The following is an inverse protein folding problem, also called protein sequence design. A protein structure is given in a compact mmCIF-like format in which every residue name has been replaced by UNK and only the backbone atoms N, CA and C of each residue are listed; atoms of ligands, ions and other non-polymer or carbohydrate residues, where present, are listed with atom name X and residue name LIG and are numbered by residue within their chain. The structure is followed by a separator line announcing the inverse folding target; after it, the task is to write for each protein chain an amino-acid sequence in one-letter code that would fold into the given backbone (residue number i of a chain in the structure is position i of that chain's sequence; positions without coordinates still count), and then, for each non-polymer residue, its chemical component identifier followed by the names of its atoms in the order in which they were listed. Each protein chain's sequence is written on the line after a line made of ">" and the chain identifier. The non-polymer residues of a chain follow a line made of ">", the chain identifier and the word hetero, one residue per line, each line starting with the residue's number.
data_IF_148712402145
#
_entry.id   IF_148712402145
#
_cell.length_a   1.000
_cell.length_b   1.000
_cell.length_c   1.000
_cell.angle_alpha   90.00
_cell.angle_beta   90.00
_cell.angle_gamma   90.00
#
_symmetry.space_group_name_H-M   'P 1'
#
loop_
_entity.id
_entity.type
_entity.pdbx_description
1 polymer ?
#
# COMPACT_ATOMS: atom_id res chain seq x y z
N UNK A 1 60.26 -5.14 4.66
CA UNK A 1 59.16 -4.15 4.20
C UNK A 1 57.86 -4.97 2.86
N UNK A 2 57.66 -6.21 3.52
CA UNK A 2 57.10 -6.88 3.04
C UNK A 2 55.30 -7.13 3.47
N UNK A 3 55.36 -6.70 4.82
CA UNK A 3 54.07 -6.67 5.52
C UNK A 3 53.08 -5.91 5.31
N UNK A 4 53.12 -5.06 4.64
CA UNK A 4 51.83 -3.86 4.28
C UNK A 4 51.31 -4.18 3.21
N UNK A 5 51.22 -5.13 2.35
CA UNK A 5 51.01 -4.99 0.44
C UNK A 5 49.66 -6.15 1.08
N UNK A 6 49.72 -7.11 1.63
CA UNK A 6 48.43 -8.29 2.37
C UNK A 6 47.82 -7.85 2.95
N UNK A 7 47.61 -6.39 3.85
CA UNK A 7 46.93 -6.25 5.11
C UNK A 7 46.00 -4.93 4.07
N UNK A 8 46.72 -4.68 3.26
CA UNK A 8 46.02 -3.79 2.27
C UNK A 8 44.75 -4.48 1.44
N UNK A 9 45.16 -5.29 0.61
CA UNK A 9 44.65 -5.90 0.01
C UNK A 9 43.47 -7.06 0.71
N UNK A 10 43.41 -7.41 2.17
CA UNK A 10 42.56 -7.98 2.92
C UNK A 10 41.38 -6.95 3.09
N UNK A 11 41.70 -5.62 3.64
CA UNK A 11 41.16 -4.54 3.87
C UNK A 11 40.26 -3.89 2.42
N UNK A 12 40.85 -4.03 1.03
CA UNK A 12 40.21 -4.17 0.20
C UNK A 12 39.13 -5.10 -0.43
N UNK A 13 39.45 -6.12 -0.39
CA UNK A 13 38.94 -7.71 -0.24
C UNK A 13 37.00 -7.44 0.34
N UNK A 14 37.90 -7.32 1.49
CA UNK A 14 36.38 -6.65 2.78
C UNK A 14 35.66 -5.59 2.34
N UNK A 15 36.08 -4.42 2.25
CA UNK A 15 35.35 -3.64 1.45
C UNK A 15 34.82 -3.59 -0.29
N UNK A 16 35.05 -4.46 -1.04
CA UNK A 16 34.45 -5.13 -1.76
C UNK A 16 33.43 -5.82 -1.92
N UNK A 17 33.73 -6.60 -0.80
CA UNK A 17 32.43 -7.44 -0.25
C UNK A 17 31.50 -6.74 0.36
N UNK A 18 31.56 -6.22 1.08
CA UNK A 18 30.68 -5.22 1.88
C UNK A 18 29.85 -4.44 0.75
N UNK A 19 30.47 -3.99 -0.16
CA UNK A 19 29.87 -2.99 -0.98
C UNK A 19 29.18 -3.98 -1.98
N UNK A 20 29.19 -5.40 -2.02
CA UNK A 20 28.42 -5.99 -3.32
C UNK A 20 27.31 -6.56 -2.39
N UNK A 21 27.64 -6.55 -0.99
CA UNK A 21 26.27 -7.19 -0.13
C UNK A 21 25.31 -5.81 0.07
N UNK A 22 25.43 -4.73 -0.10
CA UNK A 22 24.72 -3.52 -0.10
C UNK A 22 24.31 -3.19 -1.51
N UNK A 23 24.93 -3.22 -2.29
CA UNK A 23 24.33 -3.12 -3.50
C UNK A 23 22.96 -4.09 -3.78
N UNK A 24 23.15 -5.58 -3.33
CA UNK A 24 22.39 -6.61 -3.30
C UNK A 24 21.23 -6.01 -2.74
N UNK A 25 21.33 -5.64 -1.66
CA UNK A 25 19.84 -5.69 -0.42
C UNK A 25 19.58 -4.40 -0.86
N UNK A 26 20.21 -3.21 -1.44
CA UNK A 26 19.45 -1.79 -2.19
C UNK A 26 18.57 -2.29 -3.39
N UNK A 27 19.26 -3.33 -4.30
CA UNK A 27 18.10 -3.84 -5.35
C UNK A 27 17.13 -4.82 -4.96
N UNK A 28 17.21 -5.25 -3.65
CA UNK A 28 15.83 -6.27 -3.45
C UNK A 28 14.84 -5.29 -2.58
N UNK A 29 15.42 -4.12 -1.66
CA UNK A 29 14.74 -3.11 -1.54
C UNK A 29 13.71 -2.27 -2.51
N UNK A 30 14.15 -1.47 -3.73
CA UNK A 30 13.70 -1.18 -4.84
C UNK A 30 12.97 -2.28 -5.68
N UNK A 31 12.90 -3.50 -5.24
CA UNK A 31 12.41 -4.53 -6.20
C UNK A 31 11.26 -4.26 -5.40
N UNK A 32 10.77 -5.00 -3.95
CA UNK A 32 9.62 -4.68 -2.83
C UNK A 32 9.27 -3.98 -2.87
N UNK A 33 9.80 -2.74 -3.21
CA UNK A 33 9.25 -1.33 -3.10
C UNK A 33 8.19 -1.41 -4.72
N UNK A 34 9.01 -1.89 -5.47
CA UNK A 34 8.36 -1.72 -7.00
C UNK A 34 7.00 -3.12 -6.55
N UNK A 35 7.15 -3.83 -6.26
CA UNK A 35 6.00 -4.97 -6.20
C UNK A 35 4.78 -4.19 -4.76
N UNK A 36 5.22 -3.37 -3.77
CA UNK A 36 4.64 -2.93 -3.39
C UNK A 36 3.65 -1.70 -3.83
N UNK A 37 4.01 -0.90 -4.67
CA UNK A 37 3.37 0.17 -5.43
C UNK A 37 2.76 -0.78 -6.92
N UNK A 38 2.66 -1.82 -7.06
CA UNK A 38 2.19 -2.31 -7.92
C UNK A 38 0.54 -3.00 -7.27
N UNK A 39 0.68 -4.06 -6.45
CA UNK A 39 -0.20 -4.29 -5.50
C UNK A 39 -0.89 -3.30 -5.30
N UNK A 40 -0.09 -1.64 -5.01
CA UNK A 40 -1.51 -1.07 -3.98
C UNK A 40 -2.22 0.15 -5.51
N UNK A 41 -1.25 -0.09 -6.70
CA UNK A 41 -2.32 0.37 -7.48
C UNK A 41 -3.56 -0.60 -8.07
N UNK A 42 -3.40 -1.88 -8.02
CA UNK A 42 -4.38 -3.21 -8.57
C UNK A 42 -5.37 -3.24 -7.33
N UNK A 43 -5.10 -2.74 -6.07
CA UNK A 43 -5.89 -2.95 -5.18
C UNK A 43 -6.77 -0.90 -5.16
N UNK A 44 -6.34 -0.30 -5.64
CA UNK A 44 -6.81 1.18 -5.68
C UNK A 44 -7.92 1.11 -6.89
N UNK A 45 -7.51 0.03 -8.02
CA UNK A 45 -8.23 0.13 -8.77
C UNK A 45 -9.39 -0.80 -9.12
N UNK A 46 -9.57 -1.92 -8.38
CA UNK A 46 -10.21 -2.70 -7.88
C UNK A 46 -11.15 -2.15 -7.43
N UNK A 47 -11.03 -2.16 -6.49
CA UNK A 47 -11.66 -1.59 -5.13
C UNK A 47 -12.74 -0.34 -5.58
N UNK A 48 -11.99 1.41 -6.17
CA UNK A 48 -12.75 1.64 -7.21
C UNK A 48 -13.61 1.42 -7.87
N UNK A 49 -13.50 0.27 -8.64
CA UNK A 49 -14.56 0.39 -9.73
C UNK A 49 -15.87 -0.80 -8.94
N UNK A 50 -15.31 -2.06 -7.98
CA UNK A 50 -15.89 -2.06 -6.98
C UNK A 50 -17.06 -1.27 -6.46
N UNK A 51 -16.38 -0.21 -5.79
CA UNK A 51 -17.25 0.98 -5.08
C UNK A 51 -18.03 2.02 -5.80
N UNK A 52 -17.31 2.21 -6.63
CA UNK A 52 -18.24 2.99 -7.98
C UNK A 52 -19.79 2.45 -8.61
N UNK A 53 -19.52 0.88 -8.19
CA UNK A 53 -21.11 0.50 -8.09
C UNK A 53 -21.98 -0.09 -7.48
N UNK A 54 -21.21 -0.42 -6.30
CA UNK A 54 -21.76 -0.97 -4.96
C UNK A 54 -22.05 0.12 -3.92
N UNK A 55 -21.62 1.13 -3.83
CA UNK A 55 -22.06 2.00 -3.39
C UNK A 55 -23.67 3.05 -3.65
N UNK A 56 -24.00 2.12 -4.86
CA UNK A 56 -25.14 2.74 -5.81
C UNK A 56 -26.04 1.69 -5.35
N UNK A 57 -25.79 0.59 -5.04
CA UNK A 57 -27.09 -0.53 -5.19
C UNK A 57 -28.10 -0.62 -4.56
N UNK A 58 -28.88 -0.87 -5.24
CA UNK A 58 -30.30 -1.21 -4.93
C UNK A 58 -30.81 -1.65 -3.66
N UNK A 59 -30.12 -2.64 -3.33
CA UNK A 59 -30.31 -3.29 -1.65
C UNK A 59 -29.22 -1.98 -0.60
N UNK A 60 -29.86 -1.58 0.26
CA UNK A 60 -29.38 -0.90 1.06
C UNK A 60 -28.27 -1.81 1.78
N UNK A 61 -28.44 -3.05 2.33
CA UNK A 61 -27.10 -3.68 2.81
C UNK A 61 -26.09 -4.10 2.27
N UNK A 62 -26.31 -4.35 0.99
CA UNK A 62 -25.05 -3.86 -0.05
C UNK A 62 -24.28 -2.40 0.22
N UNK A 63 -24.63 -1.61 0.18
CA UNK A 63 -24.03 -0.22 0.46
C UNK A 63 -23.41 -0.05 1.86
N UNK A 64 -24.41 -0.84 2.85
CA UNK A 64 -23.97 -0.79 4.03
C UNK A 64 -22.53 -1.45 3.92
N UNK A 65 -22.44 -2.82 3.76
CA UNK A 65 -21.03 -3.79 3.69
C UNK A 65 -19.60 -3.06 2.72
N UNK A 66 -19.96 -2.21 1.85
CA UNK A 66 -19.22 -1.45 1.24
C UNK A 66 -18.64 -0.28 2.18
N UNK A 67 -19.36 0.54 2.91
CA UNK A 67 -19.11 1.28 3.84
C UNK A 67 -18.33 1.17 4.84
N UNK A 68 -18.62 -0.21 5.70
CA UNK A 68 -17.86 -1.10 6.91
C UNK A 68 -16.56 -1.50 6.39
N UNK A 69 -16.59 -2.18 4.66
CA UNK A 69 -15.38 -2.42 3.63
C UNK A 69 -14.49 -1.49 4.07
N UNK A 70 -14.83 0.07 3.70
CA UNK A 70 -13.85 1.01 3.66
C UNK A 70 -13.32 1.13 4.81
N UNK A 71 -14.01 1.43 5.27
CA UNK A 71 -13.76 1.63 7.39
C UNK A 71 -12.96 1.31 7.65
N UNK A 72 -13.07 -0.35 7.60
CA UNK A 72 -11.85 -1.66 7.74
C UNK A 72 -10.85 -1.13 6.97
N UNK A 73 -10.36 -0.79 5.65
CA UNK A 73 -9.27 -0.53 4.92
C UNK A 73 -8.50 0.61 5.44
N UNK A 74 -9.29 1.43 6.11
CA UNK A 74 -9.13 2.83 6.67
C UNK A 74 -8.26 2.58 7.96
N UNK A 75 -8.75 1.68 8.40
CA UNK A 75 -7.89 1.50 10.10
C UNK A 75 -7.11 0.92 9.97
N UNK A 76 -6.77 -0.37 8.63
CA UNK A 76 -5.07 -1.14 8.57
C UNK A 76 -4.23 -0.19 7.60
N UNK A 77 -4.48 0.55 6.88
CA UNK A 77 -3.85 1.32 6.13
C UNK A 77 -4.43 3.10 6.00
N UNK A 78 -3.75 3.29 7.31
CA UNK A 78 -4.70 5.41 6.96
C UNK A 78 -4.33 6.17 5.92
N UNK A 79 -2.87 5.88 6.06
CA UNK A 79 -2.35 6.84 4.77
C UNK A 79 -2.93 6.51 3.24
N UNK A 80 -2.95 5.21 2.78
CA UNK A 80 -3.38 4.97 1.40
C UNK A 80 -4.79 5.35 1.53
N UNK A 81 -5.52 5.42 3.01
CA UNK A 81 -7.59 5.25 2.50
C UNK A 81 -7.84 7.31 2.99
N UNK A 82 -6.80 7.78 2.84
CA UNK A 82 -7.08 9.47 3.63
C UNK A 82 -7.17 9.91 2.07
N UNK A 83 -6.72 9.09 1.07
CA UNK A 83 -6.66 10.03 -0.55
C UNK A 83 -7.83 10.07 -1.07
N UNK A 84 -8.17 11.15 -1.85
CA UNK A 84 -9.19 11.87 -2.66
C UNK A 84 -10.31 10.43 -3.21
N UNK A 85 -9.56 9.71 -3.72
CA UNK A 85 -9.88 8.55 -4.40
C UNK A 85 -11.16 7.66 -3.23
N UNK A 86 -10.65 7.45 -2.25
CA UNK A 86 -11.60 7.11 -1.54
C UNK A 86 -12.33 7.73 -0.47
N UNK A 87 -12.00 9.20 -0.30
CA UNK A 87 -12.95 9.66 0.44
C UNK A 87 -14.46 10.50 -0.34
N UNK A 88 -14.36 10.37 -1.38
CA UNK A 88 -15.46 10.69 -2.05
C UNK A 88 -16.32 9.27 -1.79
N UNK A 89 -15.91 8.01 -1.65
CA UNK A 89 -17.25 7.41 -1.48
C UNK A 89 -17.64 7.05 0.34
N UNK A 90 -17.04 7.67 0.86
CA UNK A 90 -17.18 7.79 2.82
C UNK A 90 -18.48 9.21 2.78
N UNK A 91 -18.14 10.27 1.55
CA UNK A 91 -19.06 11.37 1.27
C UNK A 91 -20.12 10.54 0.82
N UNK A 92 -20.48 9.60 -0.16
CA UNK A 92 -21.44 9.05 -0.71
C UNK A 92 -22.41 8.28 0.85
N UNK A 93 -21.23 7.36 1.40
CA UNK A 93 -22.39 6.64 2.24
C UNK A 93 -22.69 7.75 3.17
N UNK A 94 -22.51 8.86 3.40
CA UNK A 94 -23.07 9.78 4.41
C UNK A 94 -24.14 10.92 3.98
N UNK A 95 -24.29 10.49 2.65
CA UNK A 95 -25.67 11.20 2.10
C UNK A 95 -26.49 10.12 1.83
N UNK A 96 -26.46 8.69 2.01
CA UNK A 96 -27.06 8.09 1.54
C UNK A 96 -28.35 7.51 2.03
N UNK A 97 -29.50 7.25 1.54
CA UNK A 97 -30.92 7.43 1.96
C UNK A 97 -31.33 6.58 3.18
N UNK A 98 -30.89 5.89 3.21
CA UNK A 98 -30.66 4.50 4.19
C UNK A 98 -30.02 4.60 5.51
N UNK A 99 -31.22 4.62 6.97
CA UNK A 99 -29.98 5.26 7.97
C UNK A 99 -29.17 4.05 8.54
N UNK A 100 -28.87 2.89 8.12
CA UNK A 100 -27.95 1.67 8.77
C UNK A 100 -26.73 2.25 7.62
N UNK A 101 -26.96 2.15 6.30
CA UNK A 101 -26.20 2.54 5.57
C UNK A 101 -25.26 3.91 5.68
N UNK A 102 -25.57 4.93 6.47
CA UNK A 102 -25.03 6.06 6.79
C UNK A 102 -24.34 5.93 8.12
N UNK A 103 -24.88 5.36 8.98
CA UNK A 103 -24.42 4.32 9.98
C UNK A 103 -22.95 3.55 9.98
N UNK A 104 -23.13 3.02 8.69
CA UNK A 104 -21.86 2.05 8.67
C UNK A 104 -20.28 3.15 8.14
N UNK A 105 -20.73 4.30 8.03
CA UNK A 105 -19.41 5.05 7.67
C UNK A 105 -18.88 5.97 8.58
#
# INVERSE_FOLDING_TARGET
>A
EFCGSAAIQVRDAEAQGSTVRLQSLVAELEHTRREARDLGAARDALGAALLSRRTKDVDPEVRRLCFEALGRWARMDAEAFSEDVWTRYLHFGLTDRDTKARGAV
#
